data_IF_810930978503
#
_entry.id   IF_810930978503
#
_cell.length_a   1.000
_cell.length_b   1.000
_cell.length_c   1.000
_cell.angle_alpha   90.00
_cell.angle_beta   90.00
_cell.angle_gamma   90.00
#
_symmetry.space_group_name_H-M   'P 1'
#
loop_
_entity.id
_entity.type
_entity.pdbx_description
1 polymer ?
#
# COMPACT_ATOMS: atom_id res chain seq x y z
N UNK A 1 19.93 -21.90 -8.11
CA UNK A 1 18.29 -21.79 -8.83
C UNK A 1 17.48 -23.21 -8.44
N UNK A 2 16.76 -23.06 -7.09
CA UNK A 2 15.63 -24.10 -6.34
C UNK A 2 14.42 -23.76 -7.80
N UNK A 3 14.63 -24.93 -9.08
CA UNK A 3 13.33 -24.46 -9.82
C UNK A 3 11.87 -24.81 -9.10
N UNK A 4 11.14 -24.12 -9.69
CA UNK A 4 9.97 -24.47 -8.57
C UNK A 4 9.28 -25.99 -9.28
N UNK A 5 8.19 -26.87 -8.54
CA UNK A 5 8.24 -27.99 -9.00
C UNK A 5 7.51 -28.10 -10.41
N UNK A 6 7.44 -28.75 -11.11
CA UNK A 6 6.91 -28.86 -12.41
C UNK A 6 5.23 -29.15 -12.33
N UNK A 7 4.30 -28.38 -12.10
CA UNK A 7 3.06 -29.36 -11.65
C UNK A 7 2.35 -29.50 -13.31
N UNK A 8 2.56 -29.69 -14.35
CA UNK A 8 2.19 -29.18 -15.41
C UNK A 8 1.35 -30.97 -16.15
N UNK A 9 1.61 -31.64 -14.62
CA UNK A 9 1.00 -33.06 -15.08
C UNK A 9 0.14 -33.59 -14.13
N UNK A 10 -0.88 -32.80 -13.56
CA UNK A 10 -1.90 -32.88 -12.12
C UNK A 10 -2.78 -33.74 -13.03
N UNK A 11 -3.56 -35.17 -12.13
CA UNK A 11 -4.49 -35.76 -13.07
C UNK A 11 -5.83 -34.49 -12.82
N UNK A 12 -7.07 -34.81 -13.12
CA UNK A 12 -8.09 -34.47 -12.54
C UNK A 12 -8.34 -35.15 -11.00
N UNK A 13 -7.91 -36.07 -10.67
CA UNK A 13 -8.09 -36.56 -8.70
C UNK A 13 -6.65 -35.81 -7.97
N UNK A 14 -5.64 -36.11 -8.72
CA UNK A 14 -4.19 -34.93 -8.29
C UNK A 14 -4.88 -33.54 -7.86
N UNK A 15 -5.63 -32.43 -8.63
CA UNK A 15 -6.35 -31.36 -8.84
C UNK A 15 -7.14 -31.82 -7.29
N UNK A 16 -8.36 -32.34 -7.45
CA UNK A 16 -9.13 -32.83 -6.76
C UNK A 16 -8.43 -32.77 -4.98
N UNK A 17 -7.65 -33.81 -5.04
CA UNK A 17 -6.51 -34.29 -3.84
C UNK A 17 -5.77 -32.56 -2.93
N UNK A 18 -5.07 -31.87 -3.94
CA UNK A 18 -4.77 -30.69 -3.63
C UNK A 18 -5.55 -29.83 -3.45
N UNK A 19 -6.73 -29.68 -4.26
CA UNK A 19 -7.68 -28.83 -3.42
C UNK A 19 -8.39 -29.06 -2.26
N UNK A 20 -8.31 -30.21 -1.87
CA UNK A 20 -8.88 -30.34 -0.40
C UNK A 20 -7.75 -30.41 0.72
N UNK A 21 -6.61 -30.33 0.54
CA UNK A 21 -5.33 -30.14 0.99
C UNK A 21 -5.16 -28.41 0.95
N UNK A 22 -5.46 -28.00 -0.01
CA UNK A 22 -5.37 -26.12 -0.24
C UNK A 22 -5.94 -25.80 0.96
N UNK A 23 -7.13 -26.22 1.07
CA UNK A 23 -8.77 -25.56 1.77
C UNK A 23 -8.55 -26.32 3.37
N UNK A 24 -7.90 -27.55 3.37
CA UNK A 24 -7.74 -27.98 5.05
C UNK A 24 -6.81 -26.95 5.50
N UNK A 25 -5.63 -26.28 4.69
CA UNK A 25 -4.61 -25.74 5.60
C UNK A 25 -4.82 -24.10 5.69
N UNK A 26 -6.03 -23.61 4.62
CA UNK A 26 -6.38 -22.29 4.98
C UNK A 26 -7.94 -22.66 6.18
N UNK A 27 -8.66 -23.67 6.20
CA UNK A 27 -9.30 -23.49 7.75
C UNK A 27 -9.00 -23.71 8.83
N UNK A 28 -7.57 -24.78 8.70
CA UNK A 28 -6.78 -24.95 10.08
C UNK A 28 -5.79 -23.58 10.13
N UNK A 29 -6.32 -21.94 9.50
CA UNK A 29 -5.43 -21.13 9.82
C UNK A 29 -3.43 -21.34 9.71
N UNK A 30 -2.88 -22.15 8.36
CA UNK A 30 -2.20 -22.41 7.90
C UNK A 30 -1.88 -21.22 6.64
N UNK A 31 -0.36 -21.43 6.87
CA UNK A 31 0.27 -20.30 5.80
C UNK A 31 -0.10 -21.50 4.16
N UNK A 32 -0.12 -20.35 3.30
CA UNK A 32 0.34 -20.83 2.34
C UNK A 32 1.44 -20.94 1.73
N UNK A 33 2.88 -21.60 1.82
CA UNK A 33 3.90 -20.95 1.50
C UNK A 33 4.66 -21.57 -0.14
N UNK A 34 5.69 -21.11 -0.63
CA UNK A 34 6.05 -20.78 -2.38
C UNK A 34 5.94 -21.80 -3.03
N UNK A 35 5.99 -23.37 -2.45
CA UNK A 35 5.69 -24.60 -2.60
C UNK A 35 4.98 -25.49 -2.95
N UNK A 36 3.68 -24.73 -1.96
CA UNK A 36 2.61 -25.33 -1.95
C UNK A 36 1.88 -25.30 -3.18
N UNK A 37 0.90 -26.10 -3.27
CA UNK A 37 0.00 -25.92 -4.06
C UNK A 37 -1.11 -24.80 -3.98
N UNK A 38 -1.58 -24.73 -4.97
CA UNK A 38 -2.58 -23.43 -4.51
C UNK A 38 -3.45 -22.98 -5.78
N UNK A 39 -4.77 -22.81 -5.76
CA UNK A 39 -5.86 -22.49 -6.73
C UNK A 39 -5.49 -21.58 -7.49
N UNK A 40 -5.54 -21.27 -9.20
CA UNK A 40 -4.65 -20.53 -9.54
C UNK A 40 -5.23 -19.31 -9.52
N UNK A 41 -6.88 -19.21 -9.32
CA UNK A 41 -7.69 -18.17 -8.92
C UNK A 41 -6.57 -17.57 -7.38
N UNK A 42 -6.50 -17.93 -6.91
CA UNK A 42 -5.42 -17.64 -5.33
C UNK A 42 -4.36 -16.95 -5.90
N UNK A 43 -3.76 -17.75 -6.79
CA UNK A 43 -2.55 -16.76 -7.55
C UNK A 43 -2.43 -15.65 -7.48
N UNK A 44 -3.32 -15.72 -8.85
CA UNK A 44 -3.50 -14.39 -9.64
C UNK A 44 -4.15 -13.22 -9.09
N UNK A 45 -5.22 -13.91 -7.73
CA UNK A 45 -5.61 -12.54 -6.72
C UNK A 45 -4.46 -12.02 -6.02
N UNK A 46 -3.79 -12.98 -5.28
CA UNK A 46 -2.49 -12.46 -4.73
C UNK A 46 -1.49 -11.86 -5.33
N UNK A 47 -1.13 -12.29 -6.47
CA UNK A 47 -0.38 -11.51 -7.69
C UNK A 47 -0.88 -9.63 -7.83
N UNK A 48 -2.04 -9.60 -8.02
CA UNK A 48 -3.01 -8.38 -8.38
C UNK A 48 -2.81 -8.23 -6.93
N UNK A 49 -2.89 -8.56 -5.75
CA UNK A 49 -2.82 -7.15 -4.40
C UNK A 49 -1.90 -6.83 -4.29
N UNK A 50 -0.81 -8.02 -4.45
CA UNK A 50 1.11 -7.82 -3.64
C UNK A 50 1.65 -6.80 -4.55
N UNK A 51 1.28 -6.92 -5.75
CA UNK A 51 2.14 -5.87 -6.85
C UNK A 51 1.50 -4.76 -7.22
N UNK A 52 0.28 -4.75 -6.88
CA UNK A 52 -0.86 -3.16 -6.31
C UNK A 52 -0.31 -2.47 -4.98
N UNK A 53 0.03 -3.27 -4.20
CA UNK A 53 0.77 -2.80 -3.23
C UNK A 53 2.05 -2.41 -3.11
N UNK A 54 2.96 -3.35 -3.81
CA UNK A 54 4.23 -2.74 -3.99
C UNK A 54 4.33 -1.79 -5.19
N UNK A 55 3.24 -1.21 -5.59
CA UNK A 55 3.11 -0.07 -6.71
C UNK A 55 2.68 1.05 -5.88
N UNK A 56 1.97 0.81 -4.93
CA UNK A 56 1.41 1.96 -3.59
C UNK A 56 2.66 2.38 -3.16
N UNK A 57 3.47 1.62 -2.42
CA UNK A 57 4.44 2.38 -2.12
C UNK A 57 6.00 2.98 -3.25
N UNK A 58 5.93 2.05 -3.92
CA UNK A 58 6.92 3.06 -5.33
C UNK A 58 6.12 4.94 -5.45
N UNK A 59 4.62 4.79 -5.83
CA UNK A 59 4.23 5.90 -6.35
C UNK A 59 3.76 6.80 -5.52
N UNK A 60 3.88 6.21 -3.90
CA UNK A 60 3.51 7.03 -2.55
C UNK A 60 4.74 7.73 -2.24
N UNK A 61 6.19 7.69 -2.41
CA UNK A 61 7.43 8.32 -2.30
C UNK A 61 7.14 9.45 -3.16
N UNK A 62 6.41 9.47 -3.87
CA UNK A 62 6.22 10.93 -5.16
C UNK A 62 5.77 12.42 -4.03
N UNK A 63 4.45 12.17 -3.68
CA UNK A 63 3.74 13.51 -2.94
C UNK A 63 4.83 13.76 -2.23
N UNK A 64 5.28 12.85 -1.27
CA UNK A 64 6.19 13.67 -0.19
C UNK A 64 7.58 13.61 -0.55
N UNK A 65 7.94 12.90 -1.70
CA UNK A 65 9.53 13.74 -2.17
C UNK A 65 9.70 14.75 -2.33
N UNK A 66 7.68 15.58 -3.39
CA UNK A 66 7.99 17.08 -3.43
C UNK A 66 8.26 18.01 -1.96
N UNK A 67 8.41 17.66 -1.16
CA UNK A 67 8.93 18.14 0.39
C UNK A 67 10.10 17.72 0.75
N UNK A 68 11.06 17.22 0.51
CA UNK A 68 12.27 16.76 0.92
C UNK A 68 12.91 17.98 0.84
N UNK A 69 13.12 18.79 0.17
CA UNK A 69 13.95 20.20 -0.62
C UNK A 69 12.99 20.64 0.36
N UNK A 70 12.31 21.12 0.48
CA UNK A 70 11.40 22.23 1.28
C UNK A 70 11.05 22.40 2.75
N UNK A 71 11.28 20.78 3.20
CA UNK A 71 10.90 21.20 4.87
C UNK A 71 11.28 22.16 5.58
N UNK A 72 10.67 22.56 6.66
CA UNK A 72 10.82 24.05 7.13
C UNK A 72 11.93 23.58 8.25
N UNK A 73 12.68 22.41 8.49
CA UNK A 73 13.50 22.89 9.33
C UNK A 73 14.36 20.95 9.17
N UNK A 74 15.80 21.33 9.33
CA UNK A 74 16.90 19.60 9.23
C UNK A 74 16.06 18.26 9.75
N UNK A 75 15.15 18.92 11.33
CA UNK A 75 14.80 17.75 12.04
C UNK A 75 13.52 16.82 11.21
N UNK A 76 12.96 17.59 10.54
CA UNK A 76 11.54 17.36 9.60
C UNK A 76 12.17 16.56 8.54
N UNK A 77 13.36 17.43 7.61
CA UNK A 77 13.76 17.06 6.45
C UNK A 77 14.34 15.90 6.35
N UNK A 78 15.13 15.36 7.63
CA UNK A 78 15.83 13.42 8.01
C UNK A 78 14.80 13.16 8.79
N UNK A 79 13.70 13.42 9.23
CA UNK A 79 12.45 12.10 9.02
C UNK A 79 11.69 11.85 7.79
N UNK A 80 11.40 13.16 7.47
CA UNK A 80 10.63 13.09 5.88
C UNK A 80 11.90 12.16 4.81
N UNK A 81 13.06 12.04 4.98
CA UNK A 81 13.91 11.46 4.37
C UNK A 81 14.02 10.19 4.42
N UNK A 82 13.88 9.25 5.44
CA UNK A 82 13.93 8.15 6.27
C UNK A 82 12.94 7.24 6.05
N UNK A 83 11.67 8.09 6.18
CA UNK A 83 10.22 7.57 5.76
C UNK A 83 10.49 7.08 4.37
N UNK A 84 10.73 8.08 3.37
CA UNK A 84 10.51 8.06 2.05
C UNK A 84 11.64 6.77 1.99
N UNK A 85 12.73 6.47 2.23
CA UNK A 85 13.62 5.64 1.89
C UNK A 85 13.19 4.29 2.51
N UNK A 86 12.25 4.35 3.53
CA UNK A 86 11.50 3.05 4.02
C UNK A 86 10.55 2.37 3.00
N UNK A 87 9.84 3.14 2.75
CA UNK A 87 8.63 3.19 1.40
C UNK A 87 9.64 2.52 0.04
N UNK A 88 10.63 2.69 -0.09
CA UNK A 88 11.44 2.27 -0.96
C UNK A 88 11.90 0.54 -0.71
N UNK A 89 12.16 0.89 0.03
CA UNK A 89 12.39 -0.78 0.83
C UNK A 89 10.96 -1.75 1.39
N UNK A 90 10.21 -1.06 1.33
CA UNK A 90 8.84 -1.79 1.70
C UNK A 90 8.30 -2.32 0.43
N UNK A 91 8.26 -1.60 -0.90
CA UNK A 91 8.25 -1.63 -2.07
C UNK A 91 9.43 -3.55 -2.51
N UNK A 92 10.35 -2.85 -2.42
CA UNK A 92 11.12 -4.23 -2.57
C UNK A 92 10.49 -5.61 -1.34
N UNK A 93 10.05 -5.30 -0.52
CA UNK A 93 9.94 -6.44 -0.01
C UNK A 93 9.00 -6.84 -0.26
N UNK A 94 7.49 -5.98 -0.99
CA UNK A 94 6.50 -6.57 -1.79
C UNK A 94 6.70 -7.09 -2.84
N UNK A 95 7.53 -6.63 -3.67
CA UNK A 95 7.96 -7.22 -4.95
C UNK A 95 8.78 -9.02 -4.68
N UNK A 96 9.46 -8.65 -3.78
CA UNK A 96 10.18 -9.94 -3.38
C UNK A 96 9.09 -10.75 -3.04
N UNK A 97 7.81 -10.93 -2.25
CA UNK A 97 6.70 -11.41 -2.05
C UNK A 97 6.13 -12.11 -3.23
N UNK A 98 5.65 -11.23 -3.86
CA UNK A 98 5.04 -11.13 -5.27
C UNK A 98 5.62 -12.27 -6.02
N UNK A 99 6.84 -11.74 -6.29
CA UNK A 99 7.89 -12.65 -6.94
C UNK A 99 7.91 -14.36 -6.80
N UNK A 100 7.41 -14.69 -5.06
CA UNK A 100 7.14 -15.91 -5.05
C UNK A 100 6.47 -16.91 -5.81
N UNK A 101 5.41 -15.91 -6.11
CA UNK A 101 3.90 -16.14 -6.87
C UNK A 101 4.47 -16.45 -8.52
N UNK A 102 5.34 -16.02 -9.32
CA UNK A 102 5.64 -17.11 -10.31
C UNK A 102 5.93 -15.62 -11.02
N UNK A 103 5.48 -14.28 -10.59
CA UNK A 103 5.78 -13.09 -11.92
C UNK A 103 6.99 -12.21 -11.25
N UNK A 104 7.33 -11.64 -12.00
CA UNK A 104 8.62 -11.07 -12.74
C UNK A 104 8.74 -9.46 -11.72
N UNK A 105 9.49 -8.78 -11.13
CA UNK A 105 9.22 -7.60 -10.88
C UNK A 105 9.27 -6.45 -12.47
N UNK A 106 10.20 -7.32 -13.39
CA UNK A 106 10.15 -6.16 -14.31
C UNK A 106 8.34 -6.38 -15.13
N UNK A 107 8.00 -7.36 -15.25
CA UNK A 107 6.36 -7.07 -15.51
C UNK A 107 5.65 -6.70 -14.68
N UNK A 108 5.71 -6.40 -13.65
CA UNK A 108 4.75 -5.65 -12.24
C UNK A 108 5.31 -4.32 -12.93
N UNK A 109 6.57 -4.02 -12.85
CA UNK A 109 7.03 -2.27 -13.02
C UNK A 109 6.19 -2.27 -14.88
N UNK A 110 6.17 -3.16 -15.73
CA UNK A 110 5.63 -2.79 -16.80
C UNK A 110 4.16 -2.50 -16.86
N UNK A 111 3.73 -3.49 -16.04
CA UNK A 111 2.22 -3.16 -15.80
C UNK A 111 1.94 -1.86 -14.98
N UNK A 112 2.73 -1.64 -13.58
CA UNK A 112 2.54 0.17 -13.37
C UNK A 112 2.71 0.92 -14.35
N UNK A 113 3.62 1.18 -15.36
CA UNK A 113 3.85 2.04 -16.06
C UNK A 113 3.29 2.36 -16.87
N UNK A 114 2.34 0.97 -17.60
CA UNK A 114 0.91 0.69 -18.56
C UNK A 114 0.08 0.93 -18.09
N UNK A 115 -0.12 1.34 -16.84
CA UNK A 115 -1.65 1.91 -15.98
C UNK A 115 -1.98 0.30 -16.66
N UNK A 116 -1.97 -0.68 -16.77
CA UNK A 116 -2.46 -1.74 -16.36
C UNK A 116 -3.30 -2.55 -15.32
N UNK A 117 -1.61 -2.20 -13.94
CA UNK A 117 -2.07 -2.52 -12.71
C UNK A 117 -2.19 -0.86 -12.05
N UNK A 118 -3.05 -1.32 -11.10
CA UNK A 118 -3.26 0.23 -9.91
C UNK A 118 -2.25 0.45 -8.93
N UNK A 119 -2.43 1.42 -8.41
CA UNK A 119 -1.59 1.74 -7.29
C UNK A 119 -3.11 2.54 -5.71
N UNK A 120 -2.19 2.67 -4.89
CA UNK A 120 -3.58 2.81 -4.02
C UNK A 120 -4.20 4.44 -4.85
N UNK A 121 -5.58 5.14 -4.08
CA UNK A 121 -6.25 5.94 -4.71
C UNK A 121 -5.42 7.08 -3.91
N UNK A 122 -4.87 6.97 -3.45
CA UNK A 122 -4.40 8.28 -2.07
C UNK A 122 -3.50 9.12 -2.91
N UNK A 123 -2.46 8.33 -3.33
CA UNK A 123 -1.32 9.10 -3.97
C UNK A 123 -1.43 9.91 -5.11
N UNK A 124 -3.10 9.70 -5.64
CA UNK A 124 -3.22 10.62 -6.36
C UNK A 124 -3.74 12.25 -6.47
N UNK A 125 -3.69 12.55 -4.62
CA UNK A 125 -3.86 13.79 -4.67
C UNK A 125 -2.58 15.09 -4.22
N UNK A 126 -2.64 16.28 -4.65
CA UNK A 126 -1.62 16.93 -4.56
C UNK A 126 -1.27 17.06 -3.47
N UNK A 127 0.04 17.43 -2.38
CA UNK A 127 0.21 18.18 -1.44
C UNK A 127 0.95 19.56 -1.67
N UNK A 128 0.06 20.89 -1.73
CA UNK A 128 0.50 22.00 -1.79
C UNK A 128 1.20 22.88 -0.57
N UNK A 129 1.11 22.50 0.43
CA UNK A 129 1.32 23.41 2.01
C UNK A 129 2.10 21.93 2.93
N UNK A 130 3.30 22.13 3.60
CA UNK A 130 3.87 21.13 4.19
C UNK A 130 2.73 20.67 5.39
N UNK A 131 1.88 21.23 6.10
CA UNK A 131 1.19 20.67 6.79
C UNK A 131 0.10 18.79 5.75
N UNK A 132 -0.08 18.88 4.53
CA UNK A 132 0.05 17.63 4.03
C UNK A 132 0.98 16.67 4.17
N UNK A 133 2.41 16.92 4.64
CA UNK A 133 3.47 15.71 4.97
C UNK A 133 2.94 15.24 6.67
N UNK A 134 2.29 16.20 7.38
CA UNK A 134 1.12 15.10 8.96
C UNK A 134 0.31 14.97 8.08
N UNK A 135 -0.33 15.55 7.11
CA UNK A 135 -1.90 14.82 7.38
C UNK A 135 -1.65 13.33 6.42
N UNK A 136 -0.84 13.02 5.24
CA UNK A 136 -0.06 11.84 4.95
C UNK A 136 -0.22 10.83 6.37
N UNK A 137 0.79 11.00 7.11
CA UNK A 137 1.56 10.91 8.29
C UNK A 137 0.72 10.32 9.07
N UNK A 138 -0.17 11.19 9.35
CA UNK A 138 -1.33 10.61 10.33
C UNK A 138 -2.41 9.86 9.62
N UNK A 139 -3.27 10.13 8.60
CA UNK A 139 -4.32 9.51 8.33
C UNK A 139 -4.18 8.49 7.22
N UNK A 140 -3.20 8.78 6.08
CA UNK A 140 -3.02 7.88 4.87
C UNK A 140 -2.10 6.57 5.64
N UNK A 141 -1.17 7.27 6.76
CA UNK A 141 -0.28 5.76 6.93
C UNK A 141 -1.08 5.03 8.09
N UNK A 142 -1.99 6.21 9.18
CA UNK A 142 -2.98 5.45 9.82
C UNK A 142 -4.21 4.52 9.10
N UNK A 143 -4.27 4.57 7.89
CA UNK A 143 -5.44 4.41 7.24
C UNK A 143 -5.05 2.97 6.60
N UNK A 144 -3.51 2.69 6.19
CA UNK A 144 -2.91 1.86 5.74
C UNK A 144 -1.86 0.76 6.79
N UNK A 145 -1.52 1.02 8.43
CA UNK A 145 -1.57 0.57 9.16
C UNK A 145 -3.02 -0.27 9.28
N UNK A 146 -3.94 0.42 9.78
CA UNK A 146 -5.22 -0.19 9.73
C UNK A 146 -5.48 -1.37 8.75
N UNK A 147 -5.25 -1.17 7.52
CA UNK A 147 -5.58 -2.63 6.59
C UNK A 147 -3.86 -3.30 6.85
N UNK A 148 -3.07 -2.79 7.17
CA UNK A 148 -2.08 -4.07 7.06
C UNK A 148 -1.86 -4.43 8.34
N UNK A 149 -1.98 -4.15 9.35
CA UNK A 149 -1.85 -5.15 10.43
C UNK A 149 -2.90 -6.31 10.49
N UNK A 150 -4.26 -6.33 10.25
CA UNK A 150 -4.51 -7.39 9.70
C UNK A 150 -3.71 -8.23 8.87
N UNK A 151 -3.52 -7.71 7.52
CA UNK A 151 -2.36 -8.84 6.27
C UNK A 151 -1.30 -9.35 7.54
N UNK A 152 -1.10 -9.10 8.10
CA UNK A 152 0.22 -10.06 9.18
C UNK A 152 -0.42 -11.32 9.55
N UNK A 153 -1.23 -11.44 8.83
CA UNK A 153 -2.08 -12.51 9.12
C UNK A 153 -2.68 -13.19 8.23
N UNK A 154 -2.78 -12.84 6.96
CA UNK A 154 -2.81 -13.61 5.91
C UNK A 154 -2.07 -14.66 5.57
N UNK A 155 -3.27 -15.59 4.40
CA UNK A 155 -2.83 -16.68 4.26
C UNK A 155 -1.96 -16.95 3.49
N UNK A 156 -1.21 -16.38 2.82
CA UNK A 156 -0.22 -16.65 2.19
C UNK A 156 1.39 -16.24 3.09
N UNK A 157 2.41 -17.06 3.03
CA UNK A 157 3.24 -16.94 3.83
C UNK A 157 4.35 -15.53 3.80
N UNK A 158 4.73 -15.81 2.51
CA UNK A 158 5.47 -14.41 1.76
C UNK A 158 5.29 -13.19 2.46
N UNK A 159 3.73 -13.18 2.01
CA UNK A 159 2.84 -11.52 2.20
C UNK A 159 2.88 -11.58 4.01
N UNK A 160 1.97 -12.59 4.25
CA UNK A 160 1.95 -12.12 5.99
C UNK A 160 3.26 -11.80 6.61
N UNK A 161 4.54 -12.66 6.01
CA UNK A 161 5.88 -11.82 6.97
C UNK A 161 6.70 -10.72 6.56
N UNK A 162 6.25 -10.32 5.13
CA UNK A 162 6.39 -8.92 4.77
C UNK A 162 5.31 -7.65 5.55
N UNK A 163 4.51 -8.24 5.76
CA UNK A 163 3.69 -7.35 6.55
C UNK A 163 3.76 -7.23 8.04
N UNK A 164 4.27 -8.35 8.50
CA UNK A 164 4.70 -7.68 9.64
C UNK A 164 5.93 -6.58 9.88
N UNK A 165 7.09 -7.04 9.07
CA UNK A 165 8.62 -5.84 8.80
C UNK A 165 7.61 -4.42 8.84
N UNK A 166 6.83 -4.17 7.40
CA UNK A 166 6.69 -3.12 7.00
C UNK A 166 5.64 -2.38 8.21
N UNK A 167 4.86 -3.33 8.86
CA UNK A 167 4.19 -2.49 9.96
C UNK A 167 4.75 -2.18 11.20
N UNK A 168 6.28 -2.69 11.26
CA UNK A 168 7.05 -2.56 12.68
C UNK A 168 7.91 -0.85 12.24
N UNK A 169 8.02 -0.73 10.56
CA UNK A 169 8.45 0.26 10.26
C UNK A 169 7.56 1.43 10.04
N UNK A 170 6.07 1.36 9.89
CA UNK A 170 5.47 2.71 9.62
C UNK A 170 4.71 2.94 10.53
N UNK A 171 4.50 2.51 11.70
CA UNK A 171 3.77 2.78 12.70
C UNK A 171 5.18 3.86 13.54
N UNK A 172 5.92 3.80 13.47
CA UNK A 172 6.58 5.30 13.84
C UNK A 172 6.54 6.16 12.92
N UNK A 173 6.50 6.19 11.52
CA UNK A 173 6.01 7.03 10.17
C UNK A 173 5.01 7.70 10.90
N UNK A 174 4.20 6.95 11.53
CA UNK A 174 2.58 7.53 11.33
C UNK A 174 2.44 7.89 12.67
N UNK A 175 3.46 7.89 13.89
CA UNK A 175 3.43 8.84 14.71
C UNK A 175 4.40 10.51 14.76
N UNK A 176 5.40 10.27 13.68
CA UNK A 176 6.08 11.37 12.93
C UNK A 176 5.12 12.29 12.35
N UNK A 177 3.78 11.94 11.74
CA UNK A 177 2.93 12.66 10.73
C UNK A 177 2.02 12.96 12.24
N UNK A 178 1.57 12.78 13.07
CA UNK A 178 0.75 12.65 13.96
C UNK A 178 1.42 13.99 14.90
N UNK A 179 2.76 14.46 15.01
CA UNK A 179 3.30 15.00 15.74
C UNK A 179 3.68 16.36 14.71
N UNK A 180 3.49 16.45 13.32
CA UNK A 180 3.67 17.34 12.68
C UNK A 180 2.60 18.49 12.97
N UNK A 181 1.25 17.70 12.53
CA UNK A 181 0.38 18.40 13.03
C UNK A 181 -0.25 18.65 14.48
N UNK A 182 0.41 18.07 15.42
CA UNK A 182 0.74 18.90 16.48
C UNK A 182 1.53 19.84 17.01
N UNK A 183 2.17 19.74 16.25
CA UNK A 183 3.44 20.60 16.04
C UNK A 183 2.48 22.39 15.84
N UNK A 184 2.34 21.96 14.07
CA UNK A 184 1.20 22.92 13.35
C UNK A 184 0.46 23.65 14.51
N UNK A 185 -0.62 22.50 15.08
CA UNK A 185 -1.97 23.35 15.62
C UNK A 185 -1.46 23.99 17.07
N UNK A 186 -0.03 23.87 17.82
CA UNK A 186 0.22 24.60 18.82
C UNK A 186 0.87 26.14 18.33
N UNK A 187 0.99 26.06 16.98
CA UNK A 187 1.78 26.93 16.41
C UNK A 187 0.92 28.67 16.18
N UNK A 188 1.05 29.51 15.47
CA UNK A 188 0.60 30.58 14.75
C UNK A 188 -0.97 30.20 14.03
N UNK A 189 -1.64 31.04 13.94
CA UNK A 189 -3.27 31.27 13.09
C UNK A 189 -2.97 30.28 11.98
N UNK A 190 -1.84 30.82 11.23
CA UNK A 190 -1.59 30.64 9.60
C UNK A 190 -1.05 28.83 9.53
N UNK A 191 -0.17 28.25 11.00
CA UNK A 191 0.06 26.92 11.03
C UNK A 191 -1.38 26.22 11.50
N UNK A 192 -1.75 26.62 11.95
CA UNK A 192 -3.42 26.24 12.42
C UNK A 192 -4.27 25.83 11.45
N UNK A 193 -4.48 26.85 10.63
CA UNK A 193 -5.24 27.04 9.00
C UNK A 193 -4.67 26.11 8.67
N UNK A 194 -3.50 26.33 8.11
CA UNK A 194 -2.82 24.96 6.90
C UNK A 194 -2.93 23.42 7.41
N UNK A 195 -2.68 23.21 8.97
CA UNK A 195 -2.91 22.08 9.37
C UNK A 195 -4.46 21.52 9.23
N UNK A 196 -5.44 22.34 9.81
CA UNK A 196 -6.80 22.20 9.78
C UNK A 196 -7.00 21.98 7.87
N UNK A 197 -6.98 22.52 7.38
CA UNK A 197 -7.01 22.61 5.50
C UNK A 197 -6.70 21.62 5.13
N UNK A 198 -5.35 20.90 5.74
CA UNK A 198 -4.85 19.58 5.00
C UNK A 198 -5.71 18.23 5.52
N UNK A 199 -6.31 18.24 6.76
CA UNK A 199 -7.24 17.37 7.45
C UNK A 199 -8.67 17.41 6.55
N UNK A 200 -8.52 18.61 6.21
CA UNK A 200 -9.85 18.71 5.63
C UNK A 200 -10.03 18.05 3.82
N UNK A 201 -8.96 17.99 3.05
CA UNK A 201 -8.50 17.50 2.24
C UNK A 201 -7.74 16.21 2.08
N UNK A 202 -7.52 15.85 2.77
CA UNK A 202 -7.14 14.32 3.12
C UNK A 202 -8.12 13.19 3.83
N UNK A 203 -9.09 13.94 4.96
CA UNK A 203 -10.24 13.06 5.42
C UNK A 203 -10.37 11.99 4.23
N UNK A 204 -11.40 12.33 3.61
CA UNK A 204 -12.03 11.69 2.73
C UNK A 204 -11.37 10.63 1.68
N UNK A 205 -9.99 11.24 1.01
CA UNK A 205 -9.38 10.39 0.54
C UNK A 205 -8.71 9.16 1.27
N UNK A 206 -8.30 9.69 2.38
CA UNK A 206 -8.01 7.82 3.61
C UNK A 206 -8.80 7.38 3.63
N UNK A 207 -10.39 7.87 4.23
CA UNK A 207 -11.32 6.23 3.73
C UNK A 207 -11.88 5.49 2.61
N UNK A 208 -11.62 6.41 1.94
CA UNK A 208 -11.36 5.86 0.39
C UNK A 208 -10.47 4.63 0.12
N UNK A 209 -9.11 4.53 0.97
CA UNK A 209 -8.38 3.60 1.03
C UNK A 209 -8.61 2.06 1.35
N UNK A 210 -9.46 2.09 1.81
CA UNK A 210 -10.40 1.21 2.63
C UNK A 210 -11.28 0.49 1.39
N UNK A 211 -11.45 0.77 0.23
CA UNK A 211 -11.86 0.77 -0.95
C UNK A 211 -13.55 0.67 -1.24
N UNK A 212 -14.50 -0.19 -1.56
CA UNK A 212 -15.45 0.55 -2.31
C UNK A 212 -16.86 -0.40 -0.65
N UNK A 213 -17.71 -0.27 -0.54
CA UNK A 213 -18.42 -0.92 0.14
C UNK A 213 -18.66 -2.17 0.21
N UNK A 214 -18.91 -2.87 0.83
CA UNK A 214 -18.52 -4.44 1.27
C UNK A 214 -19.85 -4.91 -0.23
N UNK A 215 -21.08 -4.26 -0.50
CA UNK A 215 -21.94 -4.79 -1.34
C UNK A 215 -21.43 -4.90 -2.87
N UNK A 216 -20.58 -3.55 -3.20
CA UNK A 216 -19.97 -3.31 -4.03
C UNK A 216 -18.55 -4.01 -4.22
N UNK A 217 -18.37 -4.87 -3.43
CA UNK A 217 -16.44 -5.36 -3.14
C UNK A 217 -16.40 -6.58 -4.05
N UNK A 218 -16.41 -6.92 -5.17
CA UNK A 218 -16.46 -8.08 -6.14
C UNK A 218 -15.29 -9.32 -5.40
N UNK A 219 -14.14 -8.52 -5.17
CA UNK A 219 -13.42 -9.55 -4.72
C UNK A 219 -13.18 -10.18 -3.36
N UNK A 220 -14.31 -9.24 -2.70
CA UNK A 220 -14.02 -9.68 -1.12
C UNK A 220 -14.45 -10.67 -0.20
N UNK A 221 -15.55 -11.60 -1.57
CA UNK A 221 -16.16 -12.99 -0.52
C UNK A 221 -15.23 -14.07 -0.63
N UNK A 222 -14.58 -13.99 -1.95
CA UNK A 222 -13.52 -15.01 -2.24
C UNK A 222 -11.93 -14.74 -1.57
N UNK A 223 -11.69 -13.70 -1.20
CA UNK A 223 -10.48 -13.20 -0.43
C UNK A 223 -10.24 -13.37 0.86
N UNK A 224 -11.47 -13.15 1.13
CA UNK A 224 -12.31 -13.84 2.79
C UNK A 224 -11.99 -14.89 3.25
N UNK A 225 -12.78 -15.74 1.97
CA UNK A 225 -13.05 -17.18 1.94
C UNK A 225 -11.61 -17.83 1.59
N UNK A 226 -10.54 -17.32 1.10
CA UNK A 226 -9.22 -18.21 1.31
C UNK A 226 -8.30 -16.99 2.32
N UNK A 227 -9.03 -16.47 3.36
CA UNK A 227 -8.30 -15.44 4.35
C UNK A 227 -7.15 -15.09 4.27
N UNK A 228 -7.17 -14.06 2.79
CA UNK A 228 -6.01 -13.38 2.21
C UNK A 228 -6.16 -11.76 2.62
N UNK A 229 -7.74 -11.50 3.00
CA UNK A 229 -8.57 -10.44 3.29
C UNK A 229 -8.90 -11.36 4.71
N UNK A 230 -8.93 -10.35 5.87
CA UNK A 230 -9.46 -11.22 7.29
C UNK A 230 -10.19 -9.92 7.81
N UNK A 231 -11.04 -8.85 7.68
CA UNK A 231 -11.53 -7.90 7.88
C UNK A 231 -12.58 -7.19 6.52
N UNK A 232 -13.66 -7.38 6.89
CA UNK A 232 -14.03 -6.33 5.57
C UNK A 232 -13.73 -4.98 5.31
N UNK A 233 -14.20 -4.43 3.97
CA UNK A 233 -13.44 -3.01 3.99
C UNK A 233 -14.14 -2.11 4.73
N UNK A 234 -15.74 -2.42 4.99
CA UNK A 234 -16.52 -1.22 6.10
C UNK A 234 -15.69 -1.23 7.47
N UNK A 235 -15.45 -2.58 7.59
CA UNK A 235 -15.20 -3.11 9.49
C UNK A 235 -14.00 -2.19 9.25
N UNK A 236 -12.66 -2.61 8.40
CA UNK A 236 -11.68 -1.48 8.57
C UNK A 236 -12.07 -0.28 8.27
N UNK A 237 -12.95 0.40 8.09
CA UNK A 237 -12.88 1.77 7.70
C UNK A 237 -13.49 2.47 8.70
N UNK A 238 -14.60 1.43 9.73
CA UNK A 238 -15.10 2.09 11.06
C UNK A 238 -14.23 1.49 11.89
N UNK A 239 -13.33 0.83 12.18
CA UNK A 239 -12.17 1.12 13.07
C UNK A 239 -11.31 1.81 13.03
N UNK A 240 -10.80 2.23 11.81
CA UNK A 240 -10.19 3.59 11.63
C UNK A 240 -10.39 4.60 11.94
N UNK A 241 -11.95 4.96 11.54
CA UNK A 241 -12.86 6.41 12.30
C UNK A 241 -12.75 6.60 13.60
N UNK A 242 -12.64 5.24 14.31
CA UNK A 242 -12.62 4.98 16.04
C UNK A 242 -11.40 5.36 16.79
N UNK A 243 -10.34 5.24 15.53
CA UNK A 243 -9.17 5.66 16.24
C UNK A 243 -8.75 7.07 16.18
N UNK A 244 -9.54 7.25 14.78
CA UNK A 244 -9.13 9.00 14.16
C UNK A 244 -10.11 9.86 15.08
N UNK A 245 -11.21 9.59 15.81
CA UNK A 245 -11.73 10.62 16.46
C UNK A 245 -11.14 10.77 17.95
N UNK A 246 -11.16 10.25 18.81
CA UNK A 246 -9.68 10.75 19.85
C UNK A 246 -8.30 11.33 19.46
N UNK A 247 -8.02 11.20 18.24
CA UNK A 247 -6.73 11.98 18.01
C UNK A 247 -7.05 13.06 17.20
N UNK A 248 -8.18 12.94 16.32
CA UNK A 248 -8.65 14.80 16.61
C UNK A 248 -8.62 15.59 17.33
N UNK A 249 -9.56 14.70 18.38
CA UNK A 249 -9.63 15.95 19.66
C UNK A 249 -8.47 15.91 20.19
N UNK A 250 -7.45 15.34 20.18
CA UNK A 250 -5.85 15.73 21.09
C UNK A 250 -5.23 16.89 19.63
N UNK A 251 -5.22 16.54 18.95
CA UNK A 251 -4.52 17.58 17.76
C UNK A 251 -5.64 19.09 17.63
N UNK A 252 -6.77 19.20 18.03
CA UNK A 252 -7.51 20.10 18.53
C UNK A 252 -7.86 20.62 16.94
N UNK A 253 -8.37 19.62 15.67
CA UNK A 253 -8.69 19.70 14.56
C UNK A 253 -9.86 19.07 14.30
N UNK A 254 -10.80 19.66 13.42
CA UNK A 254 -12.65 19.14 13.26
C UNK A 254 -12.06 18.59 11.92
N UNK A 255 -12.96 17.28 11.96
CA UNK A 255 -12.83 16.27 11.02
C UNK A 255 -14.15 16.63 10.01
N UNK A 256 -14.00 16.75 8.76
CA UNK A 256 -14.78 17.21 7.80
C UNK A 256 -16.15 16.63 7.12
N UNK A 257 -16.92 15.72 8.39
CA UNK A 257 -17.84 15.16 8.62
C UNK A 257 -19.04 15.82 8.91
N UNK A 258 -20.00 16.14 8.34
CA UNK A 258 -21.33 16.92 9.21
C UNK A 258 -22.00 16.41 9.93
N UNK A 259 -22.15 15.23 9.65
CA UNK A 259 -22.86 13.97 10.27
C UNK A 259 -22.30 12.91 11.24
N UNK A 260 -20.38 12.98 11.30
CA UNK A 260 -19.88 12.39 12.19
C UNK A 260 -20.41 12.12 13.66
N UNK A 261 -20.97 11.26 14.24
CA UNK A 261 -21.33 10.69 15.84
C UNK A 261 -21.09 9.50 15.82
N UNK A 262 -21.02 9.65 16.99
CA UNK A 262 -21.25 8.22 18.11
C UNK A 262 -22.42 7.64 17.99
N UNK A 263 -23.19 6.60 17.10
CA UNK A 263 -24.18 6.08 17.23
C UNK A 263 -24.60 5.03 18.12
N UNK A 264 -25.17 5.02 19.85
CA UNK A 264 -25.65 4.24 20.65
C UNK A 264 -25.92 2.85 20.11
N UNK A 265 -26.96 3.22 19.58
CA UNK A 265 -28.17 1.88 19.24
C UNK A 265 -27.16 0.84 18.36
N UNK A 266 -26.47 1.56 17.25
CA UNK A 266 -25.97 0.89 15.94
C UNK A 266 -24.18 0.42 16.33
N UNK A 267 -24.13 1.11 17.63
CA UNK A 267 -22.84 0.57 18.14
C UNK A 267 -21.87 1.06 17.44
N UNK A 268 -21.70 2.04 16.47
CA UNK A 268 -20.58 2.48 15.45
C UNK A 268 -20.37 4.04 15.37
N UNK A 269 -19.80 4.67 14.47
CA UNK A 269 -19.59 6.00 14.24
C UNK A 269 -20.76 5.85 13.13
N UNK A 270 -21.91 6.57 12.63
CA UNK A 270 -22.30 7.24 11.78
C UNK A 270 -21.88 8.35 11.27
N UNK A 271 -21.67 8.42 9.85
CA UNK A 271 -20.41 9.36 8.74
C UNK A 271 -21.74 9.88 7.86
N UNK A 272 -21.19 10.91 7.34
CA UNK A 272 -21.64 11.45 5.77
C UNK A 272 -21.07 10.31 4.75
N UNK A 273 -22.32 10.29 3.62
CA UNK A 273 -21.81 9.19 2.42
C UNK A 273 -20.33 9.87 1.70
N UNK A 274 -19.45 8.86 1.97
CA UNK A 274 -18.73 8.95 0.66
C UNK A 274 -18.36 9.42 -0.87
N UNK A 275 -17.93 10.16 -1.24
CA UNK A 275 -18.12 10.70 -2.77
C UNK A 275 -17.50 9.16 -3.46
N UNK A 276 -18.44 8.25 -3.60
CA UNK A 276 -18.10 6.94 -4.63
C UNK A 276 -17.96 8.07 -6.37
N UNK A 277 -18.77 8.59 -6.27
CA UNK A 277 -18.15 9.54 -8.19
C UNK A 277 -16.70 9.51 -8.17
N UNK A 278 -16.04 10.32 -7.26
CA UNK A 278 -14.40 10.62 -7.06
C UNK A 278 -13.90 9.39 -6.67
N UNK A 279 -14.33 8.20 -6.02
CA UNK A 279 -13.69 7.12 -5.67
C UNK A 279 -13.50 6.44 -6.86
N UNK A 280 -14.51 6.27 -8.03
CA UNK A 280 -14.21 6.00 -9.15
C UNK A 280 -13.30 6.30 -10.45
N UNK A 281 -13.73 7.39 -10.38
CA UNK A 281 -12.71 8.47 -11.22
C UNK A 281 -11.38 8.54 -11.00
N UNK A 282 -10.88 8.42 -9.90
CA UNK A 282 -9.48 8.50 -8.92
C UNK A 282 -8.73 7.34 -9.95
N UNK A 283 -9.86 5.87 -9.45
CA UNK A 283 -9.31 4.24 -9.65
C UNK A 283 -9.40 4.43 -11.56
N UNK A 284 -9.96 4.88 -11.86
CA UNK A 284 -10.02 5.11 -13.59
C UNK A 284 -8.92 5.75 -14.30
N UNK A 285 -7.91 6.56 -13.69
CA UNK A 285 -7.03 7.28 -13.94
C UNK A 285 -7.40 8.75 -14.05
N UNK A 286 -8.80 9.13 -13.85
CA UNK A 286 -8.91 10.77 -14.02
C UNK A 286 -8.94 11.25 -12.84
N UNK A 287 -8.14 11.06 -11.80
CA UNK A 287 -8.23 11.98 -10.72
C UNK A 287 -6.98 12.67 -10.83
N UNK A 288 -6.74 13.58 -9.95
CA UNK A 288 -6.17 15.44 -10.25
C UNK A 288 -4.69 14.89 -10.42
N UNK A 289 -3.60 13.85 -9.64
CA UNK A 289 -2.46 13.77 -10.20
C UNK A 289 -2.12 12.48 -10.78
N UNK A 290 -3.25 11.43 -11.16
CA UNK A 290 -2.84 10.17 -11.84
C UNK A 290 -2.15 10.20 -12.98
N UNK A 291 -2.42 11.00 -14.21
CA UNK A 291 -1.58 11.35 -15.63
C UNK A 291 -0.01 11.67 -14.63
N UNK A 292 0.30 12.75 -14.10
CA UNK A 292 1.55 13.14 -13.70
C UNK A 292 2.39 11.77 -12.66
N UNK A 293 1.99 10.99 -11.93
CA UNK A 293 2.11 10.15 -11.28
C UNK A 293 2.85 9.19 -12.27
N UNK A 294 2.10 8.73 -12.99
CA UNK A 294 2.31 7.39 -14.04
C UNK A 294 3.51 8.13 -15.09
N UNK A 295 3.37 9.46 -15.97
CA UNK A 295 4.51 10.43 -16.21
C UNK A 295 5.90 10.35 -15.54
N UNK A 296 5.29 10.68 -14.49
CA UNK A 296 6.66 10.75 -13.80
C UNK A 296 7.65 9.38 -13.29
N UNK A 297 6.73 8.63 -13.11
CA UNK A 297 7.32 6.65 -12.80
C UNK A 297 8.30 6.31 -14.22
N UNK A 298 7.10 6.30 -15.56
CA UNK A 298 7.74 6.41 -16.55
C UNK A 298 8.92 6.82 -17.15
N UNK A 299 8.86 8.26 -16.85
CA UNK A 299 9.99 8.88 -17.89
C UNK A 299 11.34 8.74 -16.16
N UNK A 300 11.43 8.63 -15.00
CA UNK A 300 12.23 7.38 -14.65
C UNK A 300 13.03 6.42 -15.04
N UNK A 301 12.00 5.28 -15.45
CA UNK A 301 12.15 4.50 -16.01
C UNK A 301 13.07 4.21 -17.58
N UNK A 302 12.44 5.07 -18.02
CA UNK A 302 12.95 5.29 -19.60
C UNK A 302 14.30 6.54 -19.55
N UNK A 303 14.57 7.19 -19.11
CA UNK A 303 15.50 8.10 -18.75
C UNK A 303 16.95 7.37 -18.34
N UNK A 304 16.06 6.50 -17.28
CA UNK A 304 17.34 5.24 -16.29
C UNK A 304 17.72 4.49 -16.99
N UNK A 305 16.83 4.10 -18.12
CA UNK A 305 17.68 2.67 -19.40
C UNK A 305 18.93 2.94 -19.17
N UNK A 306 19.62 3.93 -19.76
CA UNK A 306 21.39 3.08 -19.65
C UNK A 306 22.16 3.29 -18.89
N UNK A 307 21.66 3.76 -17.66
CA UNK A 307 22.20 3.33 -16.86
C UNK A 307 22.04 1.58 -16.46
N UNK A 308 20.88 0.70 -16.48
CA UNK A 308 20.15 -0.66 -16.13
C UNK A 308 21.18 -1.15 -16.80
N UNK A 309 20.60 -0.93 -18.56
CA UNK A 309 22.26 -1.37 -19.53
C UNK A 309 23.43 -1.08 -19.52
N UNK A 310 24.09 -0.10 -18.87
CA UNK A 310 25.53 -0.34 -18.10
C UNK A 310 25.83 -1.31 -17.26
N UNK A 311 24.92 -1.42 -16.11
CA UNK A 311 25.02 -2.18 -14.81
C UNK A 311 25.08 -3.50 -15.42
N UNK A 312 23.92 -3.80 -16.53
CA UNK A 312 24.05 -5.30 -17.29
C UNK A 312 25.29 -5.57 -17.96
N UNK A 313 25.91 -4.74 -18.95
CA UNK A 313 27.16 -4.81 -19.46
C UNK A 313 28.44 -5.09 -18.81
N UNK A 314 28.64 -4.43 -17.55
CA UNK A 314 29.65 -4.40 -16.47
C UNK A 314 29.49 -5.83 -15.77
N UNK A 315 28.31 -5.92 -15.73
CA UNK A 315 28.01 -7.41 -14.37
C UNK A 315 28.43 -8.79 -15.66
N UNK A 316 28.39 -8.41 -16.62
CA UNK A 316 29.10 -9.43 -17.92
C UNK A 316 30.34 -9.62 -17.69
N UNK A 317 30.83 -9.00 -18.38
CA UNK A 317 32.22 -8.41 -18.52
C UNK A 317 33.07 -9.11 -16.73
N UNK A 318 32.57 -8.36 -15.98
CA UNK A 318 33.56 -9.23 -14.77
C UNK A 318 33.05 -10.73 -14.37
N UNK A 319 31.61 -11.58 -15.04
CA UNK A 319 31.62 -12.96 -15.27
C UNK A 319 32.70 -13.47 -16.32
N UNK A 320 32.52 -12.71 -17.44
CA UNK A 320 33.67 -13.44 -18.14
C UNK A 320 34.81 -13.44 -17.89
N UNK A 321 35.49 -12.31 -17.19
CA UNK A 321 36.78 -11.70 -16.72
C UNK A 321 37.39 -13.46 -15.45
N UNK A 322 35.86 -13.38 -14.56
CA UNK A 322 36.19 -14.28 -13.56
C UNK A 322 36.81 -15.78 -13.77
N UNK A 323 34.98 -16.34 -14.95
CA UNK A 323 35.54 -17.64 -15.69
C UNK A 323 37.04 -17.52 -16.37
N UNK A 324 37.82 -16.40 -16.77
CA UNK A 324 38.63 -16.89 -17.47
C UNK A 324 39.98 -16.61 -16.73
N UNK A 325 39.74 -16.52 -15.01
CA UNK A 325 40.58 -16.36 -14.11
C UNK A 325 41.00 -17.74 -13.54
N UNK A 326 39.79 -18.30 -13.50
CA UNK A 326 39.38 -20.04 -13.06
C UNK A 326 39.94 -21.14 -14.19
N UNK A 327 39.96 -20.91 -15.29
CA UNK A 327 40.01 -21.48 -16.29
C UNK A 327 41.60 -22.03 -16.39
#
# INVERSE_FOLDING_TARGET
>A
MTTAPDLTALTADDTAAAQAAFDALIDAEQRIEPRDWMPEGYRKTLIRQISQHAHSEIIGMQPEGTWITRAPSLKRKAILLAKVQDEAGHGLYLYSAAQTLGITRDDMTTQLIAGTAKYSSIFNYPTPTWADMGAIGWLVDGAAICNQVPLCRASHGPYGRAMVRICKEESFHQRQGFEILLTLMQGTDAQRAMAQESVDRWYWPSLMMFGPPDESSPNSAQSMAWKIKRFSNDELRQRFIGMLVPQAEILGVTLPDPELRWDDEAQRWHTSEIDWTEFHEVLAGRGPMNAARLQHRRAAHEDGAWVREAAVAYARRQAEKNEKAVA
#
